data_IF_206862776969
#
_entry.id   IF_206862776969
#
_cell.length_a   1.000
_cell.length_b   1.000
_cell.length_c   1.000
_cell.angle_alpha   90.00
_cell.angle_beta   90.00
_cell.angle_gamma   90.00
#
_symmetry.space_group_name_H-M   'P 1'
#
loop_
_entity.id
_entity.type
_entity.pdbx_description
1 polymer ?
#
# COMPACT_ATOMS: atom_id res chain seq x y z
N UNK A 1 10.74 24.35 31.79
CA UNK A 1 9.75 22.74 31.20
C UNK A 1 9.99 22.85 29.70
N UNK A 2 10.52 21.92 29.58
CA UNK A 2 10.39 21.28 28.00
C UNK A 2 9.75 20.17 28.16
N UNK A 3 8.45 19.84 27.26
CA UNK A 3 8.59 18.48 26.79
C UNK A 3 7.32 18.91 25.85
N UNK A 4 7.57 18.71 24.64
CA UNK A 4 7.85 17.87 23.33
C UNK A 4 6.09 17.13 23.71
N UNK A 5 4.94 18.66 23.12
CA UNK A 5 3.54 17.87 22.34
C UNK A 5 4.04 17.85 20.98
N UNK A 6 4.75 17.35 19.91
CA UNK A 6 4.71 16.97 19.00
C UNK A 6 5.95 16.08 18.23
N UNK A 7 5.56 14.86 18.87
CA UNK A 7 5.65 13.51 18.21
C UNK A 7 4.72 12.74 17.92
N UNK A 8 3.42 13.15 18.00
CA UNK A 8 2.20 12.33 17.69
C UNK A 8 1.35 12.36 15.91
N UNK A 9 2.42 12.32 15.30
CA UNK A 9 2.11 12.36 13.82
C UNK A 9 1.80 10.97 14.02
N UNK A 10 0.10 10.19 14.03
CA UNK A 10 -0.27 9.21 13.74
C UNK A 10 0.16 7.93 13.23
N UNK A 11 0.78 6.91 13.82
CA UNK A 11 1.26 5.67 13.43
C UNK A 11 0.74 5.25 11.77
N UNK A 12 -0.32 6.00 11.39
CA UNK A 12 -1.09 5.98 10.14
C UNK A 12 0.14 7.09 9.12
N UNK A 13 -0.04 7.96 9.56
CA UNK A 13 0.48 9.00 9.07
C UNK A 13 2.38 8.59 9.00
N UNK A 14 2.97 7.82 9.97
CA UNK A 14 4.38 7.17 9.62
C UNK A 14 4.35 6.61 8.39
N UNK A 15 3.48 5.49 8.25
CA UNK A 15 3.14 4.75 7.23
C UNK A 15 2.30 5.60 6.19
N UNK A 16 2.33 6.20 5.87
CA UNK A 16 1.92 7.47 4.57
C UNK A 16 0.47 6.79 4.42
N UNK A 17 -0.22 5.98 5.20
CA UNK A 17 -1.65 5.52 4.81
C UNK A 17 -2.65 6.73 4.62
N UNK A 18 -2.27 7.63 5.14
CA UNK A 18 -3.40 9.06 4.98
C UNK A 18 -3.35 9.72 3.69
N UNK A 19 -1.52 9.52 3.19
CA UNK A 19 -1.62 10.03 1.75
C UNK A 19 -2.10 8.94 0.61
N UNK A 20 -1.97 7.77 1.01
CA UNK A 20 -2.33 6.43 0.08
C UNK A 20 -4.29 6.76 -0.29
N UNK A 21 -4.43 6.91 1.37
CA UNK A 21 -6.28 7.14 1.11
C UNK A 21 -6.64 8.16 0.61
N UNK A 22 -5.96 8.59 0.32
CA UNK A 22 -6.11 10.14 -0.14
C UNK A 22 -6.02 10.80 -1.35
N UNK A 23 -4.94 9.96 -2.22
CA UNK A 23 -4.35 9.71 -3.66
C UNK A 23 -5.56 9.61 -4.86
N UNK A 24 -5.99 10.07 -5.54
CA UNK A 24 -7.39 10.36 -6.39
C UNK A 24 -7.12 8.81 -7.58
N UNK A 25 -6.10 8.79 -7.77
CA UNK A 25 -5.10 7.41 -8.33
C UNK A 25 -5.93 6.32 -7.72
N UNK A 26 -5.41 6.06 -6.13
CA UNK A 26 -5.75 5.02 -5.21
C UNK A 26 -7.17 4.42 -5.68
N UNK A 27 -7.30 3.14 -5.97
CA UNK A 27 -8.59 2.69 -6.43
C UNK A 27 -9.52 2.55 -4.90
N UNK A 28 -10.96 2.07 -5.33
CA UNK A 28 -11.74 1.91 -4.57
C UNK A 28 -11.27 0.52 -3.74
N UNK A 29 -11.06 -0.44 -4.93
CA UNK A 29 -10.69 -1.58 -3.96
C UNK A 29 -9.72 -1.74 -3.23
N UNK A 30 -8.97 -1.10 -3.60
CA UNK A 30 -7.54 -0.67 -2.53
C UNK A 30 -7.60 0.00 -1.64
N UNK A 31 -8.26 0.86 -1.25
CA UNK A 31 -9.04 1.22 -0.13
C UNK A 31 -9.76 0.73 0.51
N UNK A 32 -10.61 -0.28 0.30
CA UNK A 32 -11.73 -1.13 1.02
C UNK A 32 -10.28 -2.31 1.58
N UNK A 33 -9.81 -2.61 0.86
CA UNK A 33 -9.29 -3.82 0.99
C UNK A 33 -7.76 -3.52 2.25
N UNK A 34 -7.33 -2.48 2.33
CA UNK A 34 -6.59 -1.99 3.72
C UNK A 34 -7.14 -1.33 5.06
N UNK A 35 -8.78 -1.04 4.56
CA UNK A 35 -9.36 -1.13 5.84
C UNK A 35 -9.94 -1.77 6.36
N UNK A 36 -10.17 -3.07 5.75
CA UNK A 36 -10.31 -4.49 6.19
C UNK A 36 -9.32 -4.92 6.86
N UNK A 37 -8.38 -4.78 6.52
CA UNK A 37 -7.27 -5.49 6.61
C UNK A 37 -6.91 -5.11 8.27
N UNK A 38 -6.93 -3.43 8.54
CA UNK A 38 -6.74 -2.75 9.55
C UNK A 38 -7.89 -3.45 11.01
N UNK A 39 -9.10 -4.00 10.59
CA UNK A 39 -10.43 -4.21 11.53
C UNK A 39 -9.90 -5.72 11.91
N UNK A 40 -8.54 -6.72 11.01
CA UNK A 40 -9.21 -8.38 10.89
C UNK A 40 -7.85 -7.83 12.29
N UNK A 41 -7.60 -9.83 12.86
CA UNK A 41 -6.60 -10.35 13.44
C UNK A 41 -5.40 -10.17 13.05
N UNK A 42 -4.63 -9.04 13.46
CA UNK A 42 -3.04 -8.82 12.83
C UNK A 42 -2.15 -9.87 12.35
N UNK A 43 -2.08 -10.64 13.04
CA UNK A 43 -1.44 -11.96 12.67
C UNK A 43 -1.86 -12.16 10.90
N UNK A 44 -3.35 -12.79 10.93
CA UNK A 44 -3.64 -13.15 9.78
C UNK A 44 -3.75 -11.89 8.79
N UNK A 45 -3.41 -10.67 9.28
CA UNK A 45 -3.55 -9.71 7.97
C UNK A 45 -2.53 -9.28 7.63
N UNK A 46 -1.40 -9.39 8.86
CA UNK A 46 0.37 -9.76 7.96
C UNK A 46 0.33 -10.48 7.07
N UNK A 47 -0.19 -12.02 7.31
CA UNK A 47 0.16 -12.83 6.08
C UNK A 47 -0.87 -12.46 5.32
N UNK A 48 -1.47 -12.48 5.28
CA UNK A 48 -2.44 -11.66 3.63
C UNK A 48 -1.83 -10.33 3.27
N UNK A 49 -1.27 -9.43 4.14
CA UNK A 49 -0.53 -8.66 3.34
C UNK A 49 1.10 -8.87 2.64
N UNK A 50 1.33 -9.82 3.60
CA UNK A 50 2.59 -10.60 2.44
C UNK A 50 2.35 -11.06 0.94
N UNK A 51 1.14 -11.99 1.46
CA UNK A 51 0.69 -12.25 -0.09
C UNK A 51 0.34 -11.40 -0.96
N UNK A 52 -0.22 -10.75 -0.26
CA UNK A 52 -0.87 -9.30 -1.89
C UNK A 52 0.93 -8.57 -2.15
N UNK A 53 1.59 -8.12 -1.43
CA UNK A 53 2.82 -7.87 -1.59
C UNK A 53 3.34 -8.18 -2.92
N UNK A 54 3.40 -9.75 -2.40
CA UNK A 54 4.51 -10.96 -3.53
C UNK A 54 3.65 -10.98 -4.69
N UNK A 55 2.15 -10.81 -4.91
CA UNK A 55 1.15 -11.24 -6.00
C UNK A 55 1.47 -9.71 -6.61
N UNK A 56 1.48 -8.59 -6.28
CA UNK A 56 1.36 -7.36 -6.89
C UNK A 56 2.46 -6.99 -7.86
N UNK A 57 3.62 -7.72 -6.69
CA UNK A 57 5.60 -7.67 -7.31
C UNK A 57 5.51 -8.30 -8.62
N UNK A 58 4.95 -9.15 -8.73
CA UNK A 58 4.86 -10.56 -9.56
C UNK A 58 4.24 -9.94 -10.97
N UNK A 59 2.68 -9.23 -10.58
CA UNK A 59 1.84 -8.35 -11.59
C UNK A 59 2.51 -7.48 -11.71
N UNK A 60 3.71 -6.29 -11.46
CA UNK A 60 4.15 -5.23 -11.55
C UNK A 60 5.36 -5.83 -12.52
N UNK A 61 5.73 -6.50 -12.21
CA UNK A 61 7.08 -7.33 -13.37
C UNK A 61 6.45 -7.25 -15.04
N UNK A 62 5.08 -8.28 -14.60
CA UNK A 62 4.37 -8.71 -15.44
C UNK A 62 4.24 -7.14 -16.66
N UNK A 63 4.00 -5.98 -16.03
CA UNK A 63 3.69 -5.17 -16.45
C UNK A 63 4.62 -4.26 -17.20
N UNK A 64 5.40 -4.29 -16.88
CA UNK A 64 6.58 -3.67 -16.67
C UNK A 64 7.85 -4.49 -18.19
N UNK A 65 7.53 -5.79 -18.25
CA UNK A 65 8.05 -6.37 -19.60
C UNK A 65 6.74 -6.08 -20.76
N UNK A 66 5.87 -5.79 -20.04
CA UNK A 66 4.55 -5.67 -21.76
C UNK A 66 5.04 -4.39 -22.17
N UNK A 67 5.35 -3.01 -20.82
CA UNK A 67 5.97 -1.44 -21.42
C UNK A 67 7.04 -1.94 -22.34
N UNK A 68 8.54 -2.92 -21.79
CA UNK A 68 8.80 -2.75 -22.25
C UNK A 68 8.82 -3.67 -23.81
N UNK A 69 8.26 -4.48 -24.21
CA UNK A 69 7.86 -4.80 -25.53
C UNK A 69 7.10 -4.09 -26.54
N UNK A 70 6.44 -2.91 -25.72
CA UNK A 70 5.60 -1.97 -26.64
C UNK A 70 6.54 -0.94 -26.84
N UNK A 71 7.21 -0.40 -25.93
CA UNK A 71 8.26 0.51 -26.65
C UNK A 71 9.59 0.08 -27.38
N UNK A 72 9.71 -1.38 -27.48
CA UNK A 72 10.79 -1.83 -28.80
C UNK A 72 10.63 -2.47 -30.04
N UNK A 73 9.02 -2.31 -30.08
CA UNK A 73 8.89 -2.80 -31.46
C UNK A 73 8.50 -3.89 -31.35
N UNK A 74 8.27 -4.69 -32.36
CA UNK A 74 7.87 -6.36 -32.52
C UNK A 74 9.31 -6.57 -33.53
#
# INVERSE_FOLDING_TARGET
MADREATGGTALQELGLDELMNQPSTSQWLRDAIAIAMKRDPVAALSDAELLVDLLRRRLSVVELEAIRILRGP
#
